data_IF_593265863743
#
_entry.id   IF_593265863743
#
_cell.length_a   1.000
_cell.length_b   1.000
_cell.length_c   1.000
_cell.angle_alpha   90.00
_cell.angle_beta   90.00
_cell.angle_gamma   90.00
#
_symmetry.space_group_name_H-M   'P 1'
#
loop_
_entity.id
_entity.type
_entity.pdbx_description
1 polymer ?
#
# COMPACT_ATOMS: atom_id res chain seq x y z
N UNK A 1 -4.73 -5.61 48.82
CA UNK A 1 -4.09 -5.03 47.83
C UNK A 1 -4.50 -5.25 46.26
N UNK A 2 -5.15 -6.34 46.40
CA UNK A 2 -5.35 -7.44 44.92
C UNK A 2 -6.95 -6.45 44.50
N UNK A 3 -7.51 -5.92 44.75
CA UNK A 3 -8.74 -4.65 44.54
C UNK A 3 -8.62 -3.39 44.13
N UNK A 4 -7.43 -2.84 43.98
CA UNK A 4 -7.11 -1.37 44.34
C UNK A 4 -6.67 -0.89 43.07
N UNK A 5 -7.74 -0.39 41.65
CA UNK A 5 -7.36 1.00 40.74
C UNK A 5 -7.11 2.03 41.49
N UNK A 6 -6.80 3.09 41.16
CA UNK A 6 -5.47 2.90 40.60
C UNK A 6 -4.94 4.09 42.19
N UNK A 7 -3.81 3.02 42.86
CA UNK A 7 -2.85 3.48 43.82
C UNK A 7 -2.12 4.18 43.01
N UNK A 8 -1.31 5.41 43.73
CA UNK A 8 -0.11 5.95 43.08
C UNK A 8 1.12 4.87 43.67
N UNK A 9 2.20 5.05 43.00
CA UNK A 9 3.36 4.66 43.63
C UNK A 9 3.52 5.23 45.37
N UNK A 10 3.62 6.16 45.66
CA UNK A 10 3.17 7.28 46.32
C UNK A 10 2.20 6.67 47.62
N UNK A 11 1.14 6.78 47.15
CA UNK A 11 0.46 6.19 48.06
C UNK A 11 0.79 5.09 48.83
N UNK A 12 0.81 4.01 47.88
CA UNK A 12 2.48 2.66 48.28
C UNK A 12 3.15 3.02 49.37
N UNK A 13 4.11 3.41 49.10
CA UNK A 13 4.92 4.26 49.93
C UNK A 13 4.59 4.65 51.00
N UNK A 14 3.44 5.52 51.12
CA UNK A 14 3.29 6.12 52.59
C UNK A 14 2.20 5.07 53.54
N UNK A 15 1.51 4.24 53.29
CA UNK A 15 1.20 2.76 54.14
C UNK A 15 2.25 2.25 54.40
N UNK A 16 3.39 2.13 53.93
CA UNK A 16 4.50 1.40 54.59
C UNK A 16 5.22 2.01 55.46
N UNK A 17 5.31 3.47 55.46
CA UNK A 17 5.60 4.40 56.09
C UNK A 17 4.83 4.69 57.83
N UNK A 18 3.80 4.08 57.13
CA UNK A 18 2.61 4.35 58.67
C UNK A 18 3.02 2.95 59.13
N UNK A 19 3.16 2.01 58.63
CA UNK A 19 3.29 0.40 59.42
C UNK A 19 4.85 0.47 60.10
N UNK A 20 5.83 1.72 59.44
CA UNK A 20 7.14 1.44 59.87
C UNK A 20 7.40 2.38 61.30
N UNK A 21 6.44 3.44 61.00
CA UNK A 21 6.11 4.65 62.56
C UNK A 21 5.47 3.63 63.50
N UNK A 22 4.22 2.57 63.11
CA UNK A 22 3.86 1.79 64.63
C UNK A 22 4.82 0.50 64.95
N UNK A 23 5.79 -0.07 64.05
CA UNK A 23 6.92 -0.79 64.59
C UNK A 23 7.38 0.42 65.51
N UNK A 24 8.85 1.16 64.79
CA UNK A 24 8.91 2.14 65.44
C UNK A 24 8.51 2.47 67.33
N UNK A 25 6.83 2.38 67.31
CA UNK A 25 6.51 3.42 68.08
C UNK A 25 6.13 1.98 69.71
N UNK A 26 6.39 0.81 68.62
CA UNK A 26 6.33 -0.82 69.32
C UNK A 26 7.45 -0.88 69.91
N UNK A 27 8.79 -0.69 69.55
CA UNK A 27 10.21 -0.26 69.65
C UNK A 27 10.56 0.42 70.82
N UNK A 28 9.91 1.67 71.32
CA UNK A 28 10.02 2.87 71.94
C UNK A 28 9.19 2.30 73.67
N UNK A 29 8.04 1.14 72.91
CA UNK A 29 7.26 0.72 74.41
C UNK A 29 7.59 -0.38 74.80
N UNK A 30 8.56 -0.53 74.41
CA UNK A 30 9.34 -1.96 74.86
C UNK A 30 10.69 -1.59 75.73
N UNK A 31 11.11 -0.37 74.82
CA UNK A 31 12.34 0.20 75.94
C UNK A 31 11.63 1.07 77.05
N UNK A 32 10.88 1.55 76.96
CA UNK A 32 9.94 2.41 78.27
C UNK A 32 9.50 1.39 78.98
N UNK A 33 9.05 0.51 78.93
CA UNK A 33 8.77 -0.65 79.72
C UNK A 33 10.13 -1.68 80.53
N UNK A 34 10.96 -1.42 79.71
CA UNK A 34 12.58 -1.85 80.48
C UNK A 34 13.03 -1.19 81.23
N UNK A 35 12.47 0.35 81.34
CA UNK A 35 13.03 1.41 81.77
C UNK A 35 12.12 1.29 83.33
N UNK A 36 10.78 1.34 83.55
CA UNK A 36 9.98 1.16 84.23
C UNK A 36 9.91 -0.28 85.34
N UNK A 37 10.24 -1.31 84.51
CA UNK A 37 10.50 -2.53 85.04
C UNK A 37 11.76 -2.21 86.35
N UNK A 38 12.57 -1.87 85.66
CA UNK A 38 14.51 -1.53 85.93
C UNK A 38 13.98 -0.81 87.16
N UNK A 39 13.14 0.56 87.33
CA UNK A 39 12.81 1.74 88.61
C UNK A 39 12.26 0.75 89.34
N UNK A 40 11.67 -0.31 89.36
CA UNK A 40 10.57 -0.54 90.15
C UNK A 40 11.34 -1.62 91.04
N UNK A 41 12.10 -2.45 90.14
CA UNK A 41 13.02 -3.00 90.93
C UNK A 41 14.32 -2.68 91.98
N UNK A 42 14.60 -1.43 91.45
CA UNK A 42 15.86 -0.46 92.40
C UNK A 42 15.16 -0.40 93.45
N UNK A 43 13.29 0.77 93.09
CA UNK A 43 13.04 0.93 94.18
C UNK A 43 12.56 -0.16 95.26
N UNK A 44 12.27 -1.15 94.76
CA UNK A 44 12.26 -2.50 96.04
C UNK A 44 13.59 -3.03 96.28
N UNK A 45 14.57 -2.76 95.95
CA UNK A 45 15.61 -3.25 96.32
C UNK A 45 16.03 -1.66 97.38
N UNK A 46 15.87 -1.17 97.47
CA UNK A 46 16.09 -0.06 98.15
C UNK A 46 15.12 -0.47 99.48
N UNK A 47 14.02 -0.03 99.35
CA UNK A 47 12.87 -0.53 100.19
C UNK A 47 13.13 -1.73 101.42
N UNK A 48 13.23 -3.26 100.77
CA UNK A 48 14.05 -3.91 100.76
C UNK A 48 15.23 -4.14 101.78
N UNK A 49 15.91 -3.27 101.40
CA UNK A 49 17.32 -2.49 102.16
C UNK A 49 17.59 -1.92 103.35
N UNK A 50 16.25 -0.69 103.60
CA UNK A 50 15.84 0.22 104.38
C UNK A 50 15.34 -0.80 105.48
N UNK A 51 14.51 -1.65 105.12
CA UNK A 51 13.66 -2.22 106.01
C UNK A 51 14.45 -3.81 107.03
N UNK A 52 15.63 -4.18 106.02
CA UNK A 52 16.38 -5.28 106.78
C UNK A 52 17.47 -4.26 107.56
N UNK A 53 17.66 -3.55 107.52
CA UNK A 53 18.62 -2.24 108.23
C UNK A 53 18.10 -2.14 109.67
N UNK A 54 16.88 -1.66 109.41
CA UNK A 54 15.79 -1.30 110.65
C UNK A 54 15.77 -2.76 111.78
N UNK A 55 15.52 -3.73 110.96
CA UNK A 55 14.64 -4.57 112.07
C UNK A 55 16.36 -5.38 112.04
N UNK A 56 17.67 -5.54 111.52
CA UNK A 56 18.84 -5.72 112.56
C UNK A 56 19.17 -4.63 113.66
N UNK A 57 18.67 -3.16 113.15
CA UNK A 57 18.74 -2.42 114.37
C UNK A 57 17.31 -2.94 115.39
N UNK A 58 16.52 -3.27 115.36
CA UNK A 58 16.08 -3.61 116.03
C UNK A 58 15.83 -4.89 116.81
N UNK A 59 16.11 -5.69 116.26
CA UNK A 59 16.40 -7.59 116.89
C UNK A 59 17.99 -7.19 117.23
N UNK A 60 18.94 -6.34 117.26
CA UNK A 60 20.31 -6.74 117.92
C UNK A 60 19.48 -5.61 119.56
N UNK A 61 18.71 -4.89 119.28
CA UNK A 61 18.33 -4.53 120.91
C UNK A 61 17.12 -5.00 121.93
N UNK A 62 16.59 -5.75 121.29
CA UNK A 62 15.39 -6.47 121.85
C UNK A 62 15.81 -8.69 121.89
N UNK A 63 16.52 -8.45 121.02
CA UNK A 63 16.89 -10.24 121.39
C UNK A 63 17.74 -10.81 122.34
N UNK A 64 17.56 -12.14 122.53
CA UNK A 64 18.03 -12.81 123.85
C UNK A 64 19.40 -13.38 123.32
N UNK A 65 19.67 -13.32 121.80
CA UNK A 65 20.41 -13.74 120.85
C UNK A 65 21.96 -12.92 121.07
N UNK A 66 22.91 -14.26 120.73
CA UNK A 66 24.40 -13.30 120.75
C UNK A 66 24.11 -12.55 119.59
N UNK A 67 25.20 -11.25 119.55
CA UNK A 67 25.05 -10.47 118.28
C UNK A 67 25.43 -11.21 116.86
N UNK A 68 26.29 -11.91 116.76
CA UNK A 68 26.74 -13.19 115.29
C UNK A 68 25.32 -13.88 114.92
N UNK A 69 24.54 -15.07 116.02
CA UNK A 69 23.38 -15.01 115.43
C UNK A 69 22.22 -14.25 114.84
N UNK A 70 21.72 -13.01 115.37
CA UNK A 70 21.03 -11.90 114.90
C UNK A 70 21.92 -11.90 113.65
N UNK A 71 23.27 -11.31 113.26
CA UNK A 71 23.62 -11.13 111.90
C UNK A 71 23.34 -12.33 110.93
N UNK A 72 23.71 -14.04 111.63
CA UNK A 72 23.71 -14.67 110.44
C UNK A 72 21.86 -15.00 109.65
N UNK A 73 21.01 -14.58 110.87
CA UNK A 73 19.60 -14.69 110.65
C UNK A 73 18.94 -13.87 109.58
N UNK A 74 19.39 -12.22 109.60
CA UNK A 74 19.37 -10.94 108.84
C UNK A 74 19.82 -11.71 107.55
N UNK A 75 21.05 -12.62 107.61
CA UNK A 75 21.85 -12.65 106.31
C UNK A 75 21.18 -13.52 105.82
N UNK A 76 20.33 -14.96 106.27
CA UNK A 76 20.13 -15.85 105.21
C UNK A 76 18.56 -15.43 105.11
N UNK A 77 17.93 -14.59 105.35
CA UNK A 77 16.71 -13.91 105.24
C UNK A 77 17.53 -12.71 103.90
N UNK A 78 18.00 -11.92 103.70
CA UNK A 78 18.74 -11.26 103.03
C UNK A 78 19.44 -12.26 102.07
N UNK A 79 19.72 -12.94 102.07
CA UNK A 79 20.27 -14.34 101.29
C UNK A 79 18.44 -14.65 99.87
N UNK A 80 17.75 -15.00 100.58
CA UNK A 80 16.88 -15.34 100.81
C UNK A 80 15.72 -14.35 99.33
N UNK A 81 15.82 -12.83 100.08
CA UNK A 81 15.17 -11.90 99.11
C UNK A 81 16.23 -11.61 98.06
N UNK A 82 17.61 -11.83 98.02
CA UNK A 82 18.33 -11.50 96.94
C UNK A 82 18.10 -12.61 96.04
N UNK A 83 17.73 -13.95 96.42
CA UNK A 83 17.64 -14.85 95.36
C UNK A 83 16.15 -14.56 94.20
N UNK A 84 15.18 -13.86 95.50
CA UNK A 84 13.92 -13.61 94.36
C UNK A 84 13.88 -12.41 93.85
N UNK A 85 14.72 -11.37 94.20
CA UNK A 85 15.03 -10.16 93.76
C UNK A 85 15.61 -10.76 91.94
N UNK A 86 17.06 -11.22 92.12
CA UNK A 86 18.02 -12.33 91.47
C UNK A 86 16.67 -13.06 90.19
N UNK A 87 16.00 -13.30 90.36
CA UNK A 87 14.84 -14.15 89.93
C UNK A 87 13.79 -13.75 89.18
N UNK A 88 13.55 -12.58 89.93
CA UNK A 88 12.62 -11.78 89.25
C UNK A 88 13.89 -10.80 87.99
N UNK A 89 14.92 -9.96 88.16
CA UNK A 89 15.78 -9.59 86.99
C UNK A 89 15.89 -10.85 86.19
N UNK A 90 16.20 -11.57 86.54
CA UNK A 90 15.94 -12.90 85.10
C UNK A 90 14.87 -12.84 84.47
N UNK A 91 13.20 -12.92 85.23
CA UNK A 91 12.31 -13.20 84.32
C UNK A 91 11.96 -11.76 83.31
N UNK A 92 12.31 -11.05 83.86
CA UNK A 92 12.60 -9.20 82.52
C UNK A 92 13.19 -9.47 82.32
N UNK A 93 14.39 -9.40 81.89
CA UNK A 93 15.18 -9.67 81.11
C UNK A 93 14.83 -10.69 80.17
N UNK A 94 14.54 -12.27 80.85
CA UNK A 94 13.55 -13.15 79.34
C UNK A 94 12.48 -12.65 78.88
N UNK A 95 11.90 -11.60 79.45
CA UNK A 95 10.57 -11.19 79.07
C UNK A 95 10.68 -10.11 77.58
N UNK A 96 12.11 -9.49 78.46
CA UNK A 96 12.53 -8.45 77.05
C UNK A 96 12.99 -8.91 75.99
N UNK A 97 13.78 -10.11 76.41
CA UNK A 97 14.49 -11.06 75.03
C UNK A 97 13.13 -10.82 73.93
N UNK A 98 11.74 -12.22 74.76
CA UNK A 98 11.12 -12.09 74.13
C UNK A 98 10.12 -11.95 73.05
N UNK A 99 10.22 -10.39 73.59
CA UNK A 99 9.39 -8.84 73.54
C UNK A 99 10.34 -8.39 72.29
N UNK A 100 11.58 -8.63 72.17
CA UNK A 100 12.26 -8.02 71.15
C UNK A 100 12.53 -8.81 70.08
N UNK A 101 12.31 -9.97 70.21
CA UNK A 101 12.74 -11.16 69.29
C UNK A 101 10.98 -11.42 68.53
N UNK A 102 9.96 -11.53 69.27
CA UNK A 102 8.50 -10.97 68.72
C UNK A 102 8.53 -10.06 67.39
N UNK A 103 8.67 -9.23 68.37
CA UNK A 103 8.59 -7.62 67.29
C UNK A 103 9.69 -7.98 65.96
N UNK A 104 10.52 -8.26 66.27
CA UNK A 104 11.66 -8.51 64.86
C UNK A 104 11.15 -9.34 64.35
N UNK A 105 10.56 -10.54 64.40
CA UNK A 105 10.43 -11.35 63.78
C UNK A 105 9.13 -10.97 63.11
N UNK A 106 7.78 -10.45 63.80
CA UNK A 106 6.61 -9.48 63.07
C UNK A 106 6.90 -8.98 62.09
N UNK A 107 8.11 -7.47 62.34
CA UNK A 107 8.84 -6.87 61.21
C UNK A 107 9.67 -7.32 60.09
N UNK A 108 10.13 -8.17 60.07
CA UNK A 108 10.25 -9.24 59.12
C UNK A 108 9.34 -9.74 58.12
N UNK A 109 8.17 -10.33 58.93
CA UNK A 109 7.39 -10.99 58.43
C UNK A 109 6.31 -9.79 57.71
N UNK A 110 6.53 -8.81 58.06
CA UNK A 110 5.66 -7.54 57.41
C UNK A 110 6.29 -6.69 56.32
N UNK A 111 7.82 -7.16 56.56
CA UNK A 111 8.60 -6.33 55.49
C UNK A 111 8.19 -7.40 54.48
N UNK A 112 8.87 -9.04 54.34
CA UNK A 112 8.50 -9.88 53.19
C UNK A 112 7.47 -9.97 52.42
N UNK A 113 5.67 -9.47 53.45
CA UNK A 113 4.75 -9.59 52.54
C UNK A 113 4.34 -8.17 52.00
N UNK A 114 4.98 -7.07 52.47
CA UNK A 114 4.63 -5.80 51.79
C UNK A 114 5.72 -5.91 50.55
N UNK A 115 6.72 -6.19 50.56
CA UNK A 115 7.38 -6.18 49.45
C UNK A 115 7.13 -7.65 47.95
N UNK A 116 6.45 -8.66 48.82
CA UNK A 116 5.89 -9.23 47.85
C UNK A 116 4.40 -9.11 46.81
N UNK A 117 4.12 -7.94 48.14
CA UNK A 117 2.31 -7.60 47.60
C UNK A 117 2.68 -6.29 46.76
N UNK A 118 3.79 -5.33 46.61
CA UNK A 118 4.73 -4.18 45.99
C UNK A 118 5.33 -4.84 44.64
N UNK A 119 5.67 -6.02 44.84
CA UNK A 119 6.48 -7.00 43.70
C UNK A 119 5.24 -7.24 42.47
N UNK A 120 4.12 -8.06 42.93
CA UNK A 120 3.05 -8.16 42.21
C UNK A 120 2.09 -7.13 41.86
N UNK A 121 2.08 -5.90 42.39
CA UNK A 121 1.74 -4.88 42.38
C UNK A 121 2.17 -3.87 40.86
N UNK A 122 3.66 -3.89 41.32
CA UNK A 122 4.33 -3.64 40.18
C UNK A 122 4.08 -4.31 39.19
N UNK A 123 4.11 -5.28 38.46
CA UNK A 123 3.85 -6.58 37.50
C UNK A 123 2.45 -5.86 37.00
N UNK A 124 1.71 -6.30 37.98
CA UNK A 124 0.15 -5.57 37.22
C UNK A 124 0.31 -4.50 36.56
N UNK A 125 1.05 -3.32 36.52
CA UNK A 125 1.20 -1.99 36.35
C UNK A 125 1.64 -1.94 35.15
N UNK A 126 3.07 -3.00 35.11
CA UNK A 126 3.51 -2.80 33.49
C UNK A 126 3.02 -4.05 32.62
N UNK A 127 2.10 -4.60 33.17
CA UNK A 127 1.30 -5.45 31.77
C UNK A 127 0.00 -4.69 31.68
N UNK A 128 -0.36 -3.75 32.45
CA UNK A 128 -1.58 -2.83 32.04
C UNK A 128 -1.04 -2.19 30.99
N UNK A 129 0.13 -1.54 31.41
CA UNK A 129 1.07 -0.48 30.01
C UNK A 129 1.22 -1.19 28.94
N UNK A 130 1.61 -2.63 28.85
CA UNK A 130 1.87 -3.53 27.95
C UNK A 130 0.43 -3.41 26.81
N UNK A 131 -0.45 -3.78 27.51
CA UNK A 131 -1.35 -4.17 26.75
C UNK A 131 -2.72 -3.10 26.78
N UNK A 132 -2.61 -1.89 27.03
CA UNK A 132 -2.70 -0.74 26.89
C UNK A 132 -2.08 -0.34 25.29
N UNK A 133 -0.67 -0.74 25.27
CA UNK A 133 -0.07 -0.22 24.18
C UNK A 133 -0.38 -1.47 22.45
N UNK A 134 -0.55 -2.41 23.31
CA UNK A 134 -0.74 -3.75 22.26
C UNK A 134 -2.38 -3.47 21.97
N UNK A 135 -3.43 -2.14 22.24
CA UNK A 135 -4.37 -2.39 21.93
C UNK A 135 -4.36 -1.51 20.91
N UNK A 136 -3.86 -0.55 21.49
CA UNK A 136 -3.32 1.04 20.14
C UNK A 136 -3.18 0.47 18.53
N UNK A 137 -1.74 -0.39 19.05
CA UNK A 137 -1.42 -1.21 18.17
C UNK A 137 -2.20 -1.65 16.97
N UNK A 138 -3.40 -2.09 17.39
CA UNK A 138 -4.58 -3.08 17.20
C UNK A 138 -5.97 -2.50 15.91
N UNK A 139 -5.87 -0.81 16.75
CA UNK A 139 -7.16 -0.35 16.45
C UNK A 139 -7.10 0.26 14.90
N UNK A 140 -6.56 0.28 14.21
CA UNK A 140 -5.75 0.80 12.87
C UNK A 140 -6.89 0.71 11.70
N UNK A 141 -7.40 1.01 11.48
CA UNK A 141 -8.71 0.98 10.39
C UNK A 141 -8.02 2.26 9.17
N UNK A 142 -7.98 1.55 7.90
CA UNK A 142 -7.34 2.09 6.71
C UNK A 142 -8.66 3.39 5.85
N UNK A 143 -8.35 4.43 6.02
CA UNK A 143 -9.36 5.30 5.61
C UNK A 143 -8.78 6.24 4.85
N UNK A 144 -8.04 5.84 3.96
CA UNK A 144 -7.14 6.97 3.26
C UNK A 144 -7.61 6.83 1.95
N UNK A 145 -8.60 6.38 1.07
CA UNK A 145 -8.57 5.80 0.07
C UNK A 145 -9.78 6.56 -1.24
N UNK A 146 -11.02 7.69 -0.42
CA UNK A 146 -12.02 7.77 -1.63
C UNK A 146 -12.04 8.72 -2.69
N UNK A 147 -10.97 9.60 -2.68
CA UNK A 147 -10.81 11.01 -3.57
C UNK A 147 -9.99 10.29 -4.83
N UNK A 148 -9.17 9.84 -4.98
CA UNK A 148 -8.41 9.12 -5.21
C UNK A 148 -8.46 7.92 -6.34
N UNK A 149 -9.78 7.51 -5.82
CA UNK A 149 -10.08 6.29 -6.52
C UNK A 149 -11.25 6.41 -7.38
N UNK A 150 -11.94 8.14 -7.41
CA UNK A 150 -12.34 8.24 -8.68
C UNK A 150 -11.42 8.69 -9.57
N UNK A 151 -10.48 9.56 -9.73
CA UNK A 151 -9.46 9.94 -10.86
C UNK A 151 -8.96 8.72 -11.38
N UNK A 152 -8.88 7.57 -10.46
CA UNK A 152 -8.19 6.52 -11.26
C UNK A 152 -9.25 6.01 -12.31
N UNK A 153 -10.41 5.94 -11.33
CA UNK A 153 -11.54 5.17 -12.54
C UNK A 153 -11.63 5.86 -13.57
N UNK A 154 -11.65 7.50 -13.63
CA UNK A 154 -11.99 8.27 -15.06
C UNK A 154 -10.80 8.12 -15.60
N UNK A 155 -9.45 7.78 -15.00
CA UNK A 155 -8.40 7.51 -16.20
C UNK A 155 -8.47 6.38 -16.84
N UNK A 156 -9.20 5.36 -16.31
CA UNK A 156 -9.54 4.09 -16.68
C UNK A 156 -10.27 3.85 -17.66
N UNK A 157 -11.44 4.64 -17.55
CA UNK A 157 -12.56 4.69 -18.39
C UNK A 157 -12.15 5.87 -19.77
N UNK A 158 -11.40 6.41 -19.72
CA UNK A 158 -10.69 6.83 -20.97
C UNK A 158 -9.50 6.21 -21.56
N UNK A 159 -8.81 4.94 -20.94
CA UNK A 159 -8.18 4.36 -21.31
C UNK A 159 -8.92 3.42 -21.77
N UNK A 160 -9.99 2.56 -21.82
CA UNK A 160 -10.76 1.73 -22.36
C UNK A 160 -11.53 2.92 -23.59
N UNK A 161 -11.81 3.92 -23.39
CA UNK A 161 -12.51 4.29 -24.66
C UNK A 161 -11.26 4.81 -26.02
N UNK A 162 -10.17 4.97 -25.40
CA UNK A 162 -9.07 4.88 -26.77
C UNK A 162 -8.94 3.33 -27.12
N UNK A 163 -8.71 2.47 -26.23
CA UNK A 163 -8.66 0.93 -26.61
C UNK A 163 -10.24 0.50 -27.19
N UNK A 164 -11.48 1.31 -27.71
CA UNK A 164 -12.51 0.71 -28.40
C UNK A 164 -12.20 1.51 -29.48
N UNK A 165 -11.79 2.91 -29.42
CA UNK A 165 -11.48 2.96 -30.74
C UNK A 165 -10.48 2.52 -31.93
N UNK A 166 -9.31 1.71 -31.48
CA UNK A 166 -8.27 1.32 -31.89
C UNK A 166 -9.13 -0.44 -32.52
N UNK A 167 -10.11 -0.76 -31.85
CA UNK A 167 -10.87 -1.59 -32.49
C UNK A 167 -11.34 -1.47 -33.77
N UNK A 168 -12.01 -0.04 -33.86
CA UNK A 168 -12.92 -0.03 -35.38
C UNK A 168 -11.99 0.76 -35.94
N UNK A 169 -10.38 0.65 -35.97
CA UNK A 169 -9.72 1.40 -37.29
C UNK A 169 -9.68 0.40 -37.80
N UNK A 170 -10.48 0.30 -38.98
CA UNK A 170 -10.53 -0.42 -40.11
C UNK A 170 -9.96 0.12 -41.33
N UNK A 171 -9.80 0.01 -42.89
CA UNK A 171 -9.74 0.87 -43.92
C UNK A 171 -11.51 0.60 -44.14
N UNK A 172 -11.58 1.56 -44.79
CA UNK A 172 -10.53 2.83 -45.63
C UNK A 172 -10.06 4.38 -44.67
N UNK A 173 -10.74 4.44 -43.40
CA UNK A 173 -10.54 5.15 -42.08
C UNK A 173 -9.03 5.22 -41.59
N UNK A 174 -8.43 3.77 -41.67
CA UNK A 174 -7.12 3.84 -41.21
C UNK A 174 -6.06 4.57 -41.62
N UNK A 175 -5.36 5.17 -41.26
CA UNK A 175 -3.93 5.82 -41.27
C UNK A 175 -2.91 5.83 -40.43
N UNK A 176 -1.59 5.61 -40.45
CA UNK A 176 -0.39 6.07 -40.12
C UNK A 176 -0.05 7.21 -39.21
N UNK A 177 -0.85 8.13 -39.45
CA UNK A 177 -1.10 9.68 -38.69
C UNK A 177 -1.94 8.77 -37.30
N UNK A 178 -3.09 8.74 -37.72
CA UNK A 178 -4.21 8.11 -36.78
C UNK A 178 -3.69 7.58 -36.02
N UNK A 179 -2.89 6.38 -36.26
CA UNK A 179 -2.00 5.19 -35.54
C UNK A 179 -1.14 6.26 -34.29
N UNK A 180 -0.33 6.92 -35.14
CA UNK A 180 0.31 7.96 -34.55
C UNK A 180 -0.41 8.29 -32.93
N UNK A 181 -1.15 9.35 -33.96
CA UNK A 181 -2.36 9.94 -32.44
C UNK A 181 -2.90 9.01 -31.50
N UNK A 182 -3.34 8.02 -31.62
CA UNK A 182 -3.71 7.24 -30.88
C UNK A 182 -2.42 6.76 -29.79
N UNK A 183 -1.67 6.02 -30.37
CA UNK A 183 -0.31 5.89 -29.38
C UNK A 183 -0.07 6.75 -28.20
N UNK A 184 0.07 7.95 -29.39
CA UNK A 184 0.14 9.00 -28.12
C UNK A 184 0.02 10.01 -27.27
N UNK A 185 -1.99 9.56 -27.72
CA UNK A 185 -3.05 9.73 -26.24
C UNK A 185 -2.96 8.67 -25.53
N UNK A 186 -2.86 7.18 -25.85
CA UNK A 186 -2.78 5.89 -24.46
C UNK A 186 -1.71 6.31 -23.97
N UNK A 187 -0.54 6.63 -24.27
CA UNK A 187 1.17 6.83 -23.73
C UNK A 187 0.53 7.94 -22.25
N UNK A 188 0.27 8.85 -23.32
CA UNK A 188 -0.02 10.07 -22.23
C UNK A 188 -1.59 9.30 -20.81
N UNK A 189 -2.06 8.53 -21.32
CA UNK A 189 -3.04 8.11 -20.30
C UNK A 189 -2.17 7.16 -19.05
N UNK A 190 -1.53 6.52 -20.13
CA UNK A 190 -0.85 5.77 -18.73
C UNK A 190 0.61 6.33 -17.91
N UNK A 191 0.98 7.76 -18.59
CA UNK A 191 1.62 7.91 -18.19
C UNK A 191 0.85 9.01 -16.87
N UNK A 192 -0.01 9.57 -16.97
CA UNK A 192 -0.85 9.90 -16.01
C UNK A 192 -1.50 8.96 -14.85
N UNK A 193 -1.55 7.65 -15.15
CA UNK A 193 -1.86 6.76 -14.03
C UNK A 193 -0.91 6.37 -13.57
N UNK A 194 0.32 6.24 -14.00
CA UNK A 194 1.68 6.00 -13.72
C UNK A 194 1.97 7.33 -12.06
N UNK A 195 1.85 8.33 -13.02
CA UNK A 195 2.07 9.14 -11.66
C UNK A 195 0.68 9.31 -10.26
N UNK A 196 -0.42 9.08 -10.63
CA UNK A 196 -1.44 8.52 -10.43
C UNK A 196 -0.92 7.62 -8.76
N UNK A 197 -0.04 6.98 -9.00
CA UNK A 197 0.19 5.64 -8.53
C UNK A 197 1.49 6.36 -7.79
N UNK A 198 2.38 6.74 -8.28
CA UNK A 198 3.34 7.52 -7.37
C UNK A 198 3.01 8.51 -6.09
N UNK A 199 2.08 9.25 -6.78
CA UNK A 199 1.31 10.56 -5.87
C UNK A 199 0.59 9.47 -4.59
N UNK A 200 -0.22 8.67 -5.10
CA UNK A 200 -0.70 7.44 -3.85
C UNK A 200 -0.18 6.94 -3.06
N UNK A 201 1.62 6.29 -3.52
CA UNK A 201 2.38 5.56 -2.78
C UNK A 201 3.30 6.68 -1.98
N UNK A 202 3.52 7.54 -2.35
CA UNK A 202 4.06 9.09 -1.79
C UNK A 202 2.89 9.01 -0.35
N UNK A 203 1.67 9.64 -0.86
CA UNK A 203 0.88 9.41 0.22
C UNK A 203 0.94 8.48 1.47
N UNK A 204 0.85 7.08 0.72
CA UNK A 204 0.64 6.12 1.75
C UNK A 204 2.29 6.03 2.98
N UNK A 205 3.34 6.13 2.49
CA UNK A 205 4.82 6.20 2.73
C UNK A 205 4.36 7.05 3.80
N UNK A 206 3.94 8.47 3.65
CA UNK A 206 4.04 9.59 4.68
C UNK A 206 3.17 9.48 5.58
N UNK A 207 1.59 8.82 5.62
CA UNK A 207 0.62 8.02 6.27
C UNK A 207 1.34 7.22 7.44
N UNK A 208 2.08 5.84 7.09
CA UNK A 208 3.01 5.13 7.83
C UNK A 208 3.70 5.73 8.51
N UNK A 209 5.06 6.92 7.68
CA UNK A 209 5.83 7.36 8.84
C UNK A 209 5.40 7.93 10.04
N UNK A 210 4.30 8.74 9.42
CA UNK A 210 3.70 9.60 10.82
C UNK A 210 2.99 8.13 12.02
N UNK A 211 1.96 7.54 11.40
CA UNK A 211 1.58 6.73 12.07
C UNK A 211 2.87 5.70 13.28
N UNK A 212 4.23 5.67 12.15
CA UNK A 212 5.09 5.25 13.26
C UNK A 212 5.88 6.28 14.36
N UNK A 213 5.85 7.36 13.63
CA UNK A 213 5.94 8.48 14.62
C UNK A 213 5.46 8.31 16.03
N UNK A 214 3.84 8.65 15.76
CA UNK A 214 2.92 8.34 16.59
C UNK A 214 2.73 7.63 17.80
N UNK A 215 3.55 6.34 17.21
CA UNK A 215 3.64 5.04 17.94
C UNK A 215 5.45 4.86 18.66
N UNK A 216 6.23 5.63 18.26
CA UNK A 216 7.64 6.14 18.95
C UNK A 216 6.94 6.99 20.37
N UNK A 217 6.31 8.05 20.08
CA UNK A 217 6.00 8.70 21.12
C UNK A 217 5.27 8.34 22.20
N UNK A 218 4.04 7.57 21.87
CA UNK A 218 3.64 6.56 22.83
C UNK A 218 4.65 5.76 23.85
N UNK A 219 5.68 4.96 22.77
CA UNK A 219 6.86 4.60 23.47
C UNK A 219 7.72 5.24 24.38
N UNK A 220 7.67 6.30 24.76
CA UNK A 220 8.57 7.49 25.36
C UNK A 220 7.50 7.72 26.33
N UNK A 221 6.00 7.68 25.92
CA UNK A 221 5.10 7.86 27.36
C UNK A 221 4.89 6.92 28.19
N UNK A 222 5.23 5.36 27.68
CA UNK A 222 5.39 4.30 28.38
C UNK A 222 6.34 3.69 29.37
N UNK A 223 7.62 4.62 28.66
CA UNK A 223 8.44 4.61 29.46
C UNK A 223 8.80 5.57 30.45
N UNK A 224 8.63 6.46 30.42
CA UNK A 224 8.21 7.63 31.37
C UNK A 224 7.06 6.77 32.65
N UNK A 225 6.16 6.00 32.14
CA UNK A 225 5.19 5.32 32.85
C UNK A 225 5.56 4.49 33.94
N UNK A 226 6.40 3.27 33.10
CA UNK A 226 7.26 2.48 33.88
C UNK A 226 8.63 3.08 34.44
N UNK A 227 9.40 3.88 34.23
CA UNK A 227 9.90 4.96 34.92
C UNK A 227 9.51 5.12 36.38
N UNK A 228 8.11 5.94 36.08
CA UNK A 228 7.07 5.77 37.36
C UNK A 228 7.22 4.67 38.73
N UNK A 229 7.09 3.65 38.17
CA UNK A 229 7.22 2.60 38.84
C UNK A 229 8.22 2.48 39.95
N UNK A 230 8.96 3.26 39.65
CA UNK A 230 10.34 3.17 40.42
C UNK A 230 11.35 1.39 40.33
N UNK A 231 11.15 1.19 38.45
CA UNK A 231 12.04 -0.24 38.44
C UNK A 231 13.10 0.36 37.88
N UNK A 232 14.07 -0.71 38.24
CA UNK A 232 15.40 -0.34 37.51
C UNK A 232 15.40 0.34 36.46
N UNK A 233 16.39 1.30 35.99
CA UNK A 233 16.41 1.96 34.42
C UNK A 233 16.85 0.51 33.34
N UNK A 234 17.64 -0.82 34.09
CA UNK A 234 18.23 -1.98 33.31
C UNK A 234 16.87 -2.98 32.69
N UNK A 235 15.70 -2.76 33.69
CA UNK A 235 14.56 -3.70 33.35
C UNK A 235 13.28 -2.49 32.66
N UNK A 236 13.78 -1.19 32.73
CA UNK A 236 12.78 -0.26 32.03
C UNK A 236 12.84 -0.63 30.54
N UNK A 237 14.48 -0.70 30.30
CA UNK A 237 14.75 -0.50 29.17
C UNK A 237 14.52 -2.10 28.30
N UNK A 238 14.91 -3.18 29.42
CA UNK A 238 14.89 -4.88 28.62
C UNK A 238 13.18 -4.63 28.70
N UNK A 239 12.12 -3.87 29.49
CA UNK A 239 10.78 -4.04 28.97
C UNK A 239 10.37 -3.25 27.47
N UNK A 240 11.41 -2.29 27.30
CA UNK A 240 10.83 -1.41 25.96
C UNK A 240 11.48 -2.09 24.98
N UNK A 241 12.72 -2.51 24.72
CA UNK A 241 13.40 -3.07 24.08
C UNK A 241 12.46 -4.57 23.12
N UNK A 242 12.25 -5.26 24.58
CA UNK A 242 11.73 -6.82 24.17
C UNK A 242 9.86 -6.80 23.45
N UNK A 243 9.50 -6.11 24.23
CA UNK A 243 8.47 -5.73 24.36
C UNK A 243 7.88 -4.94 23.23
N UNK A 244 8.05 -3.78 23.74
CA UNK A 244 7.24 -2.08 22.87
C UNK A 244 7.84 -1.94 21.45
N UNK A 245 8.98 -2.05 21.59
CA UNK A 245 10.33 -1.99 20.02
C UNK A 245 9.98 -2.64 18.96
N UNK A 246 9.87 -4.78 19.75
CA UNK A 246 9.86 -5.72 19.25
C UNK A 246 8.14 -5.35 18.16
N UNK A 247 7.38 -5.08 19.35
CA UNK A 247 5.99 -5.09 18.24
C UNK A 247 6.20 -4.06 17.09
N UNK A 248 6.90 -2.69 17.60
CA UNK A 248 6.30 -1.50 16.27
C UNK A 248 7.57 -2.19 15.35
N UNK A 249 8.74 -2.81 15.23
CA UNK A 249 9.80 -3.13 14.62
C UNK A 249 9.58 -3.80 13.46
N UNK A 250 8.08 -5.36 13.75
CA UNK A 250 7.36 -5.92 13.33
C UNK A 250 6.23 -5.64 12.34
N UNK A 251 5.33 -4.30 13.19
CA UNK A 251 4.40 -3.53 12.14
C UNK A 251 4.89 -3.06 11.23
N UNK A 252 6.18 -1.95 11.72
CA UNK A 252 6.87 -1.35 10.73
C UNK A 252 7.56 -2.56 9.46
N UNK A 253 8.15 -3.46 9.82
CA UNK A 253 8.56 -4.14 8.42
C UNK A 253 7.34 -4.80 7.72
N UNK A 254 6.46 -5.19 8.64
CA UNK A 254 5.47 -5.55 7.60
C UNK A 254 4.87 -4.58 6.56
N UNK A 255 4.69 -2.86 6.77
CA UNK A 255 4.53 -2.76 6.44
C UNK A 255 5.13 -1.91 5.34
N UNK A 256 6.84 -1.52 5.16
CA UNK A 256 7.20 -2.10 4.61
C UNK A 256 7.20 -2.79 3.15
N UNK A 257 6.95 -4.14 3.76
CA UNK A 257 7.05 -5.13 2.66
C UNK A 257 5.98 -5.30 1.81
N UNK A 258 4.69 -4.11 2.62
CA UNK A 258 3.54 -4.32 1.78
C UNK A 258 3.95 -3.23 0.42
N UNK A 259 4.55 -1.77 1.41
CA UNK A 259 4.79 -0.52 0.32
C UNK A 259 5.47 -1.11 -0.59
N UNK A 260 6.67 -1.91 -0.62
CA UNK A 260 8.01 -2.60 -1.57
C UNK A 260 7.00 -3.46 -2.96
N UNK A 261 6.40 -4.20 -1.78
CA UNK A 261 5.13 -5.20 -2.91
C UNK A 261 4.61 -4.32 -3.84
N UNK A 262 3.64 -2.95 -3.17
CA UNK A 262 2.86 -1.86 -3.80
C UNK A 262 3.80 -1.58 -5.14
N UNK A 263 4.60 -0.82 -4.70
CA UNK A 263 5.78 -0.13 -5.58
C UNK A 263 6.25 -1.16 -6.79
N UNK A 264 6.78 -2.23 -6.86
CA UNK A 264 6.82 -3.21 -7.63
C UNK A 264 5.79 -3.66 -8.46
N UNK A 265 4.56 -3.55 -8.29
CA UNK A 265 3.23 -3.96 -8.92
C UNK A 265 2.81 -2.82 -9.57
N UNK A 266 2.88 -1.53 -9.22
CA UNK A 266 2.64 -0.40 -10.10
C UNK A 266 3.68 -0.44 -11.41
N UNK A 267 5.10 -0.40 -10.73
CA UNK A 267 6.15 -0.72 -12.15
C UNK A 267 5.89 -2.07 -13.09
N UNK A 268 5.66 -2.99 -12.49
CA UNK A 268 5.45 -4.27 -13.27
C UNK A 268 4.23 -3.71 -14.60
N UNK A 269 2.82 -2.97 -13.92
CA UNK A 269 1.78 -2.44 -14.15
C UNK A 269 2.38 -1.83 -15.58
N UNK A 270 3.22 -0.44 -15.21
CA UNK A 270 3.79 0.04 -15.99
C UNK A 270 4.80 -0.38 -17.07
N UNK A 271 5.23 -0.94 -16.81
CA UNK A 271 6.09 -1.78 -18.00
C UNK A 271 5.20 -2.77 -19.15
N UNK A 272 4.47 -3.52 -18.46
CA UNK A 272 3.59 -4.13 -19.20
C UNK A 272 2.63 -2.93 -20.32
N UNK A 273 1.77 -2.51 -19.32
CA UNK A 273 1.27 -1.40 -20.57
C UNK A 273 2.06 -0.73 -21.56
N UNK A 274 3.18 -0.71 -21.31
CA UNK A 274 4.14 -0.09 -22.31
C UNK A 274 4.40 -0.77 -23.18
N UNK A 275 5.18 -1.68 -22.87
CA UNK A 275 5.31 -3.21 -23.46
C UNK A 275 4.13 -3.40 -24.63
N UNK A 276 2.72 -4.02 -23.91
CA UNK A 276 1.53 -3.81 -24.73
C UNK A 276 1.24 -2.71 -26.20
N UNK A 277 0.90 -1.50 -25.51
CA UNK A 277 0.89 -0.54 -26.05
C UNK A 277 1.77 -0.31 -27.72
N UNK A 278 3.38 -0.75 -27.06
CA UNK A 278 4.29 -0.89 -28.39
C UNK A 278 4.03 -1.81 -29.21
N UNK A 279 3.70 -3.14 -28.95
CA UNK A 279 3.44 -3.73 -29.80
C UNK A 279 2.50 -3.86 -30.57
N UNK A 280 1.34 -3.23 -30.08
CA UNK A 280 -0.10 -2.97 -30.85
C UNK A 280 0.19 -1.90 -31.87
N UNK A 281 0.93 -0.85 -31.24
CA UNK A 281 1.44 0.23 -32.47
C UNK A 281 2.42 -0.42 -33.45
N UNK A 282 3.10 -1.24 -33.35
CA UNK A 282 3.96 -1.63 -34.62
C UNK A 282 2.85 -2.50 -35.46
N UNK A 283 2.46 -3.24 -34.79
CA UNK A 283 1.19 -3.56 -35.61
C UNK A 283 0.30 -2.96 -36.64
N UNK A 284 -0.56 -2.17 -35.85
CA UNK A 284 -1.49 -1.16 -36.66
C UNK A 284 -1.07 -0.33 -37.62
N UNK A 285 0.33 -0.02 -36.90
CA UNK A 285 1.10 0.87 -38.26
C UNK A 285 1.69 0.17 -39.17
N UNK A 286 1.93 -1.25 -39.29
CA UNK A 286 2.54 -1.59 -40.01
C UNK A 286 0.97 -1.68 -41.31
N UNK A 287 0.22 -2.31 -40.95
CA UNK A 287 -1.52 -2.43 -40.94
C UNK A 287 -1.92 -1.23 -42.22
N UNK A 288 -1.88 0.08 -41.12
CA UNK A 288 -2.47 1.03 -42.08
C UNK A 288 -1.21 1.80 -42.93
N UNK A 289 -0.23 1.38 -43.09
CA UNK A 289 0.67 1.49 -44.07
C UNK A 289 0.75 0.53 -45.50
N UNK A 290 0.16 -0.90 -44.65
CA UNK A 290 -0.20 -1.68 -45.99
C UNK A 290 -1.19 -0.86 -47.09
N UNK A 291 -2.49 -0.40 -46.24
CA UNK A 291 -3.51 0.20 -46.65
C UNK A 291 -2.98 1.53 -47.36
N UNK A 292 -2.01 2.34 -46.90
CA UNK A 292 -2.19 3.51 -47.46
C UNK A 292 -1.01 3.07 -49.00
N UNK A 293 -0.39 2.26 -48.77
CA UNK A 293 0.42 2.09 -50.16
C UNK A 293 -0.41 1.52 -51.25
N UNK A 294 -1.63 0.72 -51.07
CA UNK A 294 -2.81 0.02 -51.57
C UNK A 294 -3.57 1.43 -52.00
N UNK A 295 -3.61 2.49 -51.26
CA UNK A 295 -4.73 3.28 -51.91
C UNK A 295 -3.82 4.13 -53.04
N UNK A 296 -2.63 4.61 -52.68
CA UNK A 296 -1.26 5.07 -53.67
C UNK A 296 -1.20 4.79 -54.68
N UNK A 297 -0.99 2.95 -54.63
CA UNK A 297 -1.15 2.31 -56.10
C UNK A 297 -1.89 2.74 -57.36
N UNK A 298 -3.56 2.49 -56.07
CA UNK A 298 -4.84 2.62 -56.73
C UNK A 298 -4.86 3.95 -57.56
N UNK A 299 -4.84 5.30 -56.90
CA UNK A 299 -4.79 6.37 -57.52
C UNK A 299 -3.69 6.51 -58.68
N UNK A 300 -2.41 5.84 -58.77
CA UNK A 300 -1.67 5.78 -59.81
C UNK A 300 -1.98 5.48 -60.76
N UNK A 301 -2.71 3.93 -61.16
CA UNK A 301 -3.20 3.10 -61.90
C UNK A 301 -4.49 4.06 -62.67
N UNK A 302 -4.93 4.35 -61.85
CA UNK A 302 -6.52 5.21 -62.04
C UNK A 302 -6.03 6.67 -62.82
N UNK A 303 -5.19 7.77 -62.36
CA UNK A 303 -4.21 8.43 -63.25
C UNK A 303 -3.38 8.27 -64.42
N UNK A 304 -2.65 6.72 -64.52
CA UNK A 304 -2.42 6.33 -65.64
C UNK A 304 -3.39 5.84 -67.05
N UNK A 305 -4.89 5.58 -66.34
CA UNK A 305 -5.93 5.37 -67.02
C UNK A 305 -6.67 6.47 -67.76
N UNK A 306 -6.54 7.54 -66.66
CA UNK A 306 -6.93 8.78 -67.07
C UNK A 306 -6.39 9.60 -68.15
N UNK A 307 -5.06 9.72 -67.83
CA UNK A 307 -3.97 9.91 -69.20
C UNK A 307 -4.12 9.20 -70.73
N UNK A 308 -4.55 7.94 -70.03
CA UNK A 308 -4.19 7.07 -71.74
C UNK A 308 -5.54 7.84 -72.30
N UNK A 309 -6.77 7.29 -71.59
CA UNK A 309 -8.01 8.18 -72.04
C UNK A 309 -8.17 9.94 -72.65
N UNK A 310 -7.46 10.79 -72.04
CA UNK A 310 -7.05 12.20 -72.28
C UNK A 310 -6.30 11.83 -73.42
N UNK A 311 -5.16 10.80 -73.91
CA UNK A 311 -4.39 11.00 -74.68
C UNK A 311 -5.30 10.57 -75.93
N UNK A 312 -6.06 10.10 -76.03
CA UNK A 312 -6.87 9.13 -76.77
C UNK A 312 -7.97 10.29 -77.61
N UNK A 313 -8.77 11.26 -76.38
CA UNK A 313 -9.74 12.29 -76.78
C UNK A 313 -8.87 13.41 -77.73
N UNK A 314 -7.69 13.76 -76.76
CA UNK A 314 -6.49 14.68 -77.63
C UNK A 314 -6.28 13.98 -79.45
N UNK A 315 -6.22 13.60 -79.56
CA UNK A 315 -5.63 12.11 -80.75
C UNK A 315 -6.93 12.27 -81.75
N UNK A 316 -8.41 11.82 -81.29
CA UNK A 316 -9.12 11.50 -81.92
C UNK A 316 -9.34 13.46 -82.29
N UNK A 317 -9.63 14.36 -81.29
CA UNK A 317 -9.69 15.86 -81.91
C UNK A 317 -9.00 16.40 -82.81
N UNK A 318 -7.48 15.91 -83.08
CA UNK A 318 -6.86 16.70 -83.81
C UNK A 318 -7.35 15.75 -85.18
N UNK A 319 -7.41 14.47 -84.98
CA UNK A 319 -8.00 13.13 -86.49
C UNK A 319 -9.10 13.99 -86.78
N UNK A 320 -10.52 14.01 -85.96
CA UNK A 320 -11.84 14.97 -86.60
C UNK A 320 -11.51 16.27 -87.43
N UNK A 321 -10.82 17.02 -86.35
CA UNK A 321 -10.20 18.29 -86.85
C UNK A 321 -10.10 18.37 -88.52
N UNK A 322 -8.92 17.31 -88.60
CA UNK A 322 -8.14 17.10 -90.45
C UNK A 322 -8.99 16.81 -91.29
N UNK A 323 -9.86 15.39 -90.55
CA UNK A 323 -11.55 14.84 -91.37
C UNK A 323 -12.26 16.19 -91.56
N UNK A 324 -12.25 16.83 -91.20
CA UNK A 324 -13.23 18.21 -91.03
C UNK A 324 -13.16 19.10 -92.30
N UNK A 325 -12.11 19.51 -92.10
CA UNK A 325 -11.17 20.13 -92.93
C UNK A 325 -11.07 19.79 -94.37
N UNK A 326 -10.86 18.37 -94.45
CA UNK A 326 -10.97 17.31 -95.90
C UNK A 326 -12.41 17.61 -96.22
N UNK A 327 -13.25 16.99 -95.54
CA UNK A 327 -14.58 17.18 -96.02
C UNK A 327 -15.18 18.61 -96.17
N UNK A 328 -14.59 20.37 -95.66
CA UNK A 328 -15.05 21.32 -95.88
C UNK A 328 -14.56 21.50 -97.65
N UNK A 329 -13.41 20.84 -97.78
CA UNK A 329 -12.54 21.15 -99.23
C UNK A 329 -13.45 20.13 -100.29
N UNK A 330 -14.09 18.99 -100.30
CA UNK A 330 -14.66 18.32 -101.03
C UNK A 330 -15.95 18.69 -101.38
N UNK A 331 -16.81 19.29 -100.22
CA UNK A 331 -17.94 20.15 -100.43
C UNK A 331 -17.87 21.54 -100.83
N UNK A 332 -16.80 22.09 -100.96
CA UNK A 332 -16.14 23.24 -101.99
C UNK A 332 -16.11 22.69 -103.01
N UNK A 333 -15.27 22.05 -103.56
CA UNK A 333 -15.39 21.52 -104.74
C UNK A 333 -16.64 20.97 -105.44
N UNK A 334 -17.53 20.22 -104.51
CA UNK A 334 -18.95 19.69 -105.02
C UNK A 334 -19.87 20.91 -105.14
N UNK A 335 -20.10 22.02 -104.58
CA UNK A 335 -20.30 23.16 -104.71
C UNK A 335 -19.78 23.92 -106.22
N UNK A 336 -18.60 23.90 -106.95
CA UNK A 336 -18.55 24.23 -108.27
C UNK A 336 -18.29 23.36 -109.46
N UNK A 337 -18.80 22.50 -109.35
CA UNK A 337 -18.99 21.36 -110.26
C UNK A 337 -19.80 21.55 -111.46
N UNK A 338 -19.41 21.42 -112.79
CA UNK A 338 -19.82 22.02 -114.15
C UNK A 338 -20.47 21.25 -114.74
N UNK A 339 -21.01 19.64 -114.46
CA UNK A 339 -21.53 18.98 -115.06
C UNK A 339 -22.21 17.69 -114.32
N UNK A 340 -23.18 17.01 -114.66
CA UNK A 340 -24.04 15.88 -114.30
C UNK A 340 -23.16 14.93 -113.56
N UNK A 341 -21.91 14.11 -114.77
CA UNK A 341 -21.19 13.04 -114.19
C UNK A 341 -20.12 13.39 -113.15
N UNK A 342 -19.90 14.55 -113.84
CA UNK A 342 -18.35 15.22 -112.78
C UNK A 342 -18.80 15.42 -111.08
N UNK A 343 -20.43 16.06 -110.96
CA UNK A 343 -21.46 16.14 -110.03
C UNK A 343 -21.67 15.23 -109.21
N UNK A 344 -21.93 13.93 -109.87
CA UNK A 344 -22.20 12.31 -109.41
C UNK A 344 -20.98 11.88 -109.08
N UNK A 345 -19.85 12.12 -109.59
CA UNK A 345 -18.13 11.29 -109.00
C UNK A 345 -17.95 12.02 -107.77
N UNK A 346 -18.03 13.25 -107.67
CA UNK A 346 -17.78 14.43 -106.95
C UNK A 346 -18.76 14.13 -105.48
N UNK A 347 -19.71 13.66 -105.75
CA UNK A 347 -20.90 13.03 -104.56
C UNK A 347 -20.53 12.08 -103.89
N UNK A 348 -20.12 10.80 -104.62
CA UNK A 348 -20.06 9.31 -104.54
C UNK A 348 -18.91 9.44 -103.94
N UNK A 349 -17.42 10.49 -104.26
CA UNK A 349 -16.11 10.72 -103.25
C UNK A 349 -16.72 11.04 -102.08
N UNK A 350 -17.55 12.40 -101.88
CA UNK A 350 -17.76 12.96 -100.29
C UNK A 350 -18.77 11.78 -99.74
N UNK A 351 -19.64 11.13 -99.88
CA UNK A 351 -20.60 10.08 -99.49
C UNK A 351 -19.06 8.86 -98.89
N UNK A 352 -18.56 8.43 -99.88
CA UNK A 352 -17.35 7.47 -99.74
C UNK A 352 -16.01 8.42 -97.91
N UNK A 353 -16.60 9.55 -98.34
CA UNK A 353 -15.37 9.77 -97.25
C UNK A 353 -16.18 10.10 -95.84
N UNK A 354 -17.27 10.43 -96.16
CA UNK A 354 -17.94 10.64 -94.83
C UNK A 354 -18.51 9.15 -93.93
N UNK A 355 -18.67 7.90 -95.25
CA UNK A 355 -18.53 6.73 -94.53
C UNK A 355 -16.95 6.18 -93.92
N UNK A 356 -15.87 6.71 -94.16
CA UNK A 356 -15.15 6.58 -93.45
C UNK A 356 -14.93 7.27 -92.13
N UNK A 357 -15.18 8.97 -92.46
CA UNK A 357 -15.45 9.27 -90.84
C UNK A 357 -15.88 8.78 -89.82
N UNK A 358 -17.41 8.25 -90.75
CA UNK A 358 -18.27 7.41 -89.76
C UNK A 358 -17.25 6.32 -89.09
N UNK A 359 -16.39 5.17 -90.03
CA UNK A 359 -15.93 4.62 -89.64
C UNK A 359 -14.56 4.61 -88.54
N UNK A 360 -14.29 5.74 -88.82
CA UNK A 360 -13.26 6.38 -87.52
C UNK A 360 -13.23 6.85 -86.39
N UNK A 361 -14.75 7.55 -86.42
CA UNK A 361 -15.43 7.58 -84.99
C UNK A 361 -15.82 6.51 -84.24
N UNK A 362 -16.58 5.28 -84.80
CA UNK A 362 -17.00 4.09 -84.16
C UNK A 362 -15.38 3.82 -83.94
N UNK A 363 -14.43 3.47 -84.19
CA UNK A 363 -13.05 2.83 -83.78
C UNK A 363 -12.80 3.80 -82.84
N UNK A 364 -12.82 5.06 -83.22
CA UNK A 364 -12.32 6.06 -81.15
C UNK A 364 -13.03 5.85 -80.21
N UNK A 365 -14.27 5.39 -80.37
CA UNK A 365 -15.63 4.76 -79.27
C UNK A 365 -15.04 3.69 -78.98
N UNK A 366 -14.85 2.70 -79.83
CA UNK A 366 -14.27 1.17 -79.46
C UNK A 366 -13.06 1.17 -78.86
N UNK A 367 -11.85 1.78 -79.24
CA UNK A 367 -10.32 2.43 -78.66
C UNK A 367 -10.98 2.71 -76.75
N UNK A 368 -11.45 3.77 -76.82
CA UNK A 368 -11.77 4.06 -75.43
C UNK A 368 -12.36 3.21 -74.82
N UNK A 369 -14.00 2.17 -75.30
CA UNK A 369 -14.26 1.58 -74.78
C UNK A 369 -13.57 0.24 -74.35
N UNK A 370 -11.76 -0.29 -74.81
CA UNK A 370 -10.96 -1.01 -74.72
C UNK A 370 -10.41 -0.37 -73.66
N UNK A 371 -10.00 0.53 -73.09
CA UNK A 371 -9.37 0.96 -72.15
C UNK A 371 -10.16 0.70 -71.04
N UNK A 372 -11.64 1.34 -71.37
CA UNK A 372 -12.47 1.70 -69.67
C UNK A 372 -12.59 -0.13 -69.52
N UNK A 373 -12.56 -1.23 -70.24
CA UNK A 373 -13.02 -2.58 -70.25
C UNK A 373 -11.61 -3.17 -69.48
N UNK A 374 -10.36 -2.31 -69.61
CA UNK A 374 -9.70 -3.06 -68.19
C UNK A 374 -9.60 -2.70 -67.29
N UNK A 375 -10.26 -1.17 -66.77
CA UNK A 375 -10.95 -0.76 -66.12
C UNK A 375 -10.88 -1.88 -64.41
N UNK A 376 -11.84 -2.56 -64.56
CA UNK A 376 -12.31 -3.90 -63.40
C UNK A 376 -11.13 -4.75 -62.90
N UNK A 377 -10.29 -4.99 -64.12
CA UNK A 377 -9.61 -5.97 -64.19
C UNK A 377 -8.25 -5.33 -63.35
N UNK A 378 -7.89 -4.02 -63.75
CA UNK A 378 -7.00 -3.17 -62.69
C UNK A 378 -7.35 -2.95 -61.33
N UNK A 379 -8.23 -2.65 -61.08
CA UNK A 379 -8.81 -2.86 -59.57
C UNK A 379 -8.52 -3.96 -59.36
N UNK A 380 -9.07 -4.82 -59.72
CA UNK A 380 -9.07 -6.14 -58.95
C UNK A 380 -7.77 -7.16 -58.88
N UNK A 381 -6.58 -6.56 -59.65
CA UNK A 381 -5.47 -7.04 -59.79
C UNK A 381 -4.79 -6.13 -58.14
N UNK A 382 -4.99 -4.89 -58.52
CA UNK A 382 -4.80 -4.28 -56.91
C UNK A 382 -5.31 -4.74 -55.75
N UNK A 383 -6.54 -5.19 -55.74
CA UNK A 383 -7.16 -5.61 -54.57
C UNK A 383 -6.51 -6.82 -54.24
N UNK A 384 -6.36 -8.21 -55.10
CA UNK A 384 -5.60 -9.30 -54.64
C UNK A 384 -4.17 -9.16 -54.38
N UNK A 385 -3.33 -8.25 -54.53
CA UNK A 385 -2.06 -7.57 -53.98
C UNK A 385 -2.35 -7.24 -53.00
N UNK A 386 -3.01 -6.26 -52.52
CA UNK A 386 -3.47 -5.92 -51.64
C UNK A 386 -3.52 -6.99 -50.41
N UNK A 387 -4.77 -7.82 -51.00
CA UNK A 387 -5.16 -9.34 -50.00
C UNK A 387 -3.91 -9.92 -49.45
N UNK A 388 -2.82 -10.12 -50.81
CA UNK A 388 -1.68 -11.31 -50.28
C UNK A 388 -0.70 -10.70 -49.30
N UNK A 389 -0.42 -8.77 -49.48
CA UNK A 389 0.43 -8.25 -48.79
C UNK A 389 -0.50 -8.59 -47.26
N UNK A 390 -1.63 -8.28 -47.08
CA UNK A 390 -2.09 -8.65 -45.64
C UNK A 390 -2.25 -9.89 -45.35
N UNK A 391 -2.27 -10.52 -45.78
CA UNK A 391 -2.79 -12.12 -45.63
C UNK A 391 -1.12 -12.73 -44.96
N UNK A 392 0.16 -12.11 -45.94
CA UNK A 392 1.43 -12.41 -45.51
C UNK A 392 1.63 -11.50 -44.51
N UNK A 393 1.43 -10.07 -43.88
CA UNK A 393 1.92 -9.68 -42.96
C UNK A 393 1.29 -10.12 -41.54
N UNK A 394 -0.18 -10.59 -41.46
CA UNK A 394 -0.82 -11.68 -40.34
C UNK A 394 -0.43 -12.81 -40.44
N UNK A 395 -0.20 -13.34 -41.01
CA UNK A 395 0.73 -14.98 -41.32
C UNK A 395 -0.28 -15.55 -41.74
N UNK A 396 -1.47 -15.33 -42.42
CA UNK A 396 -2.93 -15.84 -42.67
C UNK A 396 -2.93 -16.89 -43.79
N UNK A 397 -3.43 -17.96 -43.61
CA UNK A 397 -3.43 -19.64 -44.64
C UNK A 397 -4.16 -18.84 -45.97
N UNK A 398 -5.14 -17.93 -45.84
CA UNK A 398 -5.92 -17.57 -46.88
C UNK A 398 -5.56 -16.47 -47.07
N UNK A 399 -5.67 -16.57 -48.47
CA UNK A 399 -5.96 -15.15 -49.13
C UNK A 399 -7.14 -15.25 -50.14
N UNK A 400 -7.55 -13.92 -50.05
CA UNK A 400 -8.91 -13.64 -51.02
C UNK A 400 -9.05 -13.90 -51.86
N UNK A 401 -10.22 -14.93 -52.10
CA UNK A 401 -10.61 -15.27 -54.16
C UNK A 401 -11.89 -14.74 -53.95
N UNK A 402 -11.70 -13.59 -55.07
CA UNK A 402 -13.10 -13.61 -55.52
C UNK A 402 -13.89 -14.88 -56.03
N UNK A 403 -15.61 -15.13 -55.27
CA UNK A 403 -16.30 -15.70 -55.77
C UNK A 403 -16.47 -15.58 -57.73
N UNK A 404 -15.86 -15.87 -58.26
CA UNK A 404 -16.18 -16.05 -59.66
C UNK A 404 -17.34 -16.92 -59.97
N UNK A 405 -18.11 -15.47 -60.48
CA UNK A 405 -19.65 -15.63 -60.55
C UNK A 405 -20.04 -16.73 -62.15
N UNK A 406 -19.79 -18.30 -61.75
CA UNK A 406 -20.03 -18.89 -62.53
C UNK A 406 -19.13 -20.75 -62.19
N UNK A 407 -20.11 -20.60 -60.80
CA UNK A 407 -21.23 -21.86 -60.45
C UNK A 407 -22.21 -21.65 -59.47
N UNK A 408 -23.47 -22.17 -60.11
CA UNK A 408 -24.43 -22.52 -59.48
C UNK A 408 -24.63 -22.91 -58.01
N UNK A 409 -25.37 -21.92 -56.99
CA UNK A 409 -25.53 -22.00 -55.88
C UNK A 409 -25.70 -23.36 -55.44
N UNK A 410 -25.04 -24.45 -54.45
CA UNK A 410 -26.34 -25.28 -53.77
C UNK A 410 -24.98 -24.61 -52.55
N UNK A 411 -26.36 -24.04 -51.87
CA UNK A 411 -26.57 -24.32 -49.87
C UNK A 411 -25.30 -24.44 -49.21
N UNK A 412 -24.70 -23.71 -48.42
CA UNK A 412 -24.46 -23.91 -47.19
C UNK A 412 -24.42 -22.74 -46.07
N UNK A 413 -24.87 -22.24 -45.46
CA UNK A 413 -24.89 -21.49 -44.53
C UNK A 413 -23.16 -21.93 -43.70
N UNK A 414 -22.37 -20.20 -43.49
CA UNK A 414 -22.02 -20.06 -42.74
C UNK A 414 -21.43 -18.95 -42.32
N UNK A 415 -21.99 -18.32 -41.09
CA UNK A 415 -21.88 -16.95 -40.54
C UNK A 415 -20.30 -16.51 -40.50
N UNK A 416 -20.18 -15.20 -41.30
CA UNK A 416 -18.94 -14.47 -41.60
C UNK A 416 -19.11 -13.78 -40.32
N UNK A 417 -18.10 -14.40 -39.67
CA UNK A 417 -17.36 -13.52 -38.41
C UNK A 417 -16.57 -12.49 -39.21
N UNK A 418 -16.42 -11.03 -38.99
CA UNK A 418 -15.19 -10.88 -39.09
C UNK A 418 -14.68 -9.95 -37.55
#
# INVERSE_FOLDING_TARGET
>A
MEHLEPVSVREVCVLWQEVEEEVKLKKFRIVELNHKLTESETQRTDKIRVVLRKNLHLLGKISFLPPPDVCRLIHTEATMLNQSLLANRRSVARLLLLLQEENLQQEALLRLHWEDCLSRWRRGRVTQVIDGFRSLCSSDEEQLVSGQLEMKRDLTEQREDIVDKIWSMVPPSCSTALVSDWFNQLTAVNQLIDGLHADFLYQLHCCYEQKWQDRLAEVERCEEALSALQLSDEEVKDIVSSQLLTLIGRSQSQDEERLAALDLCCDSAARRALSFSRCVFVVMRGAALLWETHSRRLESREEDVQQHLHELRRSQQRHTQRKKVHLDDLLGRLRQESSEDALKTSLDKSVQYLQDVTHSCRQCVSDQGDVLDRLPTLYLEELLSYSRSISSFFHLSHTYRPVTTATTPTDTHTHACW
#
